data_IF_967732443264
#
_entry.id   IF_967732443264
#
_cell.length_a   1.000
_cell.length_b   1.000
_cell.length_c   1.000
_cell.angle_alpha   90.00
_cell.angle_beta   90.00
_cell.angle_gamma   90.00
#
_symmetry.space_group_name_H-M   'P 1'
#
loop_
_entity.id
_entity.type
_entity.pdbx_description
1 polymer ?
#
# COMPACT_ATOMS: atom_id res chain seq x y z
N UNK A 1 -13.73 -20.56 48.63
CA UNK A 1 -11.84 -20.45 48.95
C UNK A 1 -11.21 -20.89 47.39
N UNK A 2 -10.46 -20.81 46.98
CA UNK A 2 -9.43 -21.60 45.72
C UNK A 2 -8.77 -22.03 46.60
N UNK A 3 -8.94 -23.96 45.82
CA UNK A 3 -8.09 -25.05 46.71
C UNK A 3 -6.53 -24.49 45.97
N UNK A 4 -5.49 -24.87 47.15
CA UNK A 4 -4.37 -25.03 46.74
C UNK A 4 -3.60 -25.38 45.57
N UNK A 5 -4.68 -26.66 45.56
CA UNK A 5 -4.29 -27.37 43.91
C UNK A 5 -4.93 -26.16 42.59
N UNK A 6 -5.74 -25.63 42.75
CA UNK A 6 -6.18 -24.27 41.73
C UNK A 6 -5.00 -23.10 41.47
N UNK A 7 -4.42 -22.64 42.76
CA UNK A 7 -3.37 -21.83 42.47
C UNK A 7 -2.26 -22.21 41.84
N UNK A 8 -2.00 -23.39 42.38
CA UNK A 8 -0.72 -24.16 41.51
C UNK A 8 -1.15 -24.54 39.77
N UNK A 9 -2.48 -24.79 39.68
CA UNK A 9 -2.58 -24.86 38.16
C UNK A 9 -2.66 -23.45 37.52
N UNK A 10 -3.09 -22.70 38.24
CA UNK A 10 -2.76 -20.90 37.66
C UNK A 10 -1.44 -20.55 37.62
N UNK A 11 -0.48 -20.86 38.32
CA UNK A 11 0.89 -20.63 38.38
C UNK A 11 1.53 -21.11 37.67
N UNK A 12 1.27 -22.97 37.13
CA UNK A 12 2.28 -23.77 35.84
C UNK A 12 1.31 -22.95 34.71
N UNK A 13 -0.11 -22.57 34.34
CA UNK A 13 -0.27 -21.96 33.48
C UNK A 13 -0.17 -20.75 33.28
N UNK A 14 0.76 -19.79 34.17
CA UNK A 14 1.17 -18.41 33.84
C UNK A 14 2.30 -18.46 33.18
N UNK A 15 2.96 -19.57 34.00
CA UNK A 15 4.33 -19.87 33.27
C UNK A 15 4.57 -20.33 31.66
N UNK A 16 3.53 -21.23 31.43
CA UNK A 16 3.46 -21.71 30.03
C UNK A 16 3.06 -20.53 29.42
N UNK A 17 2.28 -19.88 29.40
CA UNK A 17 2.09 -18.40 28.71
C UNK A 17 3.04 -17.30 28.51
N UNK A 18 3.41 -17.53 29.80
CA UNK A 18 4.99 -16.39 29.44
C UNK A 18 6.25 -17.17 28.67
N UNK A 19 6.52 -18.32 29.01
CA UNK A 19 7.05 -19.20 27.44
C UNK A 19 7.18 -18.71 26.03
N UNK A 20 5.72 -19.20 26.15
CA UNK A 20 4.49 -19.06 25.09
C UNK A 20 5.02 -17.51 24.44
N UNK A 21 4.49 -16.45 25.08
CA UNK A 21 4.55 -15.03 24.96
C UNK A 21 6.32 -14.59 24.22
N UNK A 22 7.22 -15.07 25.34
CA UNK A 22 8.46 -14.81 25.15
C UNK A 22 8.67 -15.47 23.47
N UNK A 23 9.11 -16.74 23.50
CA UNK A 23 8.86 -17.58 21.62
C UNK A 23 8.07 -16.72 20.78
N UNK A 24 6.58 -16.09 21.05
CA UNK A 24 6.15 -15.15 19.95
C UNK A 24 6.99 -14.16 19.93
N UNK A 25 7.73 -13.09 21.00
CA UNK A 25 8.25 -12.15 20.87
C UNK A 25 9.16 -12.03 19.90
N UNK A 26 10.58 -13.33 19.87
CA UNK A 26 11.31 -13.39 19.42
C UNK A 26 10.81 -13.93 17.76
N UNK A 27 10.32 -14.13 17.44
CA UNK A 27 9.54 -14.86 16.33
C UNK A 27 9.14 -13.27 15.31
N UNK A 28 8.68 -12.48 16.42
CA UNK A 28 7.29 -11.42 15.93
C UNK A 28 9.04 -10.10 15.77
N UNK A 29 9.87 -10.23 16.53
CA UNK A 29 11.07 -9.03 16.14
C UNK A 29 11.88 -9.68 15.09
N UNK A 30 12.26 -11.02 14.78
CA UNK A 30 12.77 -11.44 13.58
C UNK A 30 11.55 -11.44 12.37
N UNK A 31 10.39 -11.15 12.39
CA UNK A 31 9.93 -10.61 11.37
C UNK A 31 9.78 -9.11 10.88
N UNK A 32 9.90 -8.41 12.21
CA UNK A 32 9.66 -7.15 12.04
C UNK A 32 11.15 -6.71 10.97
N UNK A 33 12.29 -7.18 11.95
CA UNK A 33 13.45 -6.98 11.20
C UNK A 33 13.60 -7.37 9.50
N UNK A 34 13.11 -8.57 9.38
CA UNK A 34 12.85 -8.91 7.54
C UNK A 34 12.11 -7.48 6.90
N UNK A 35 10.87 -7.53 7.67
CA UNK A 35 9.75 -6.48 6.88
C UNK A 35 10.31 -4.84 6.66
N UNK A 36 11.65 -4.94 7.81
CA UNK A 36 12.02 -3.46 7.98
C UNK A 36 13.26 -3.41 6.46
N UNK A 37 14.38 -4.30 6.26
CA UNK A 37 15.09 -4.91 5.62
C UNK A 37 14.30 -4.93 4.13
N UNK A 38 13.60 -5.91 3.96
CA UNK A 38 12.64 -5.55 2.75
C UNK A 38 12.39 -4.20 2.13
N UNK A 39 11.79 -3.32 2.98
CA UNK A 39 10.58 -2.29 3.07
C UNK A 39 12.19 -1.48 2.29
N UNK A 40 13.40 -1.36 3.12
CA UNK A 40 14.61 -0.09 3.05
C UNK A 40 15.03 -0.48 1.29
N UNK A 41 15.40 -1.99 1.46
CA UNK A 41 15.78 -2.75 0.11
C UNK A 41 14.93 -1.89 -1.33
N UNK A 42 13.91 -1.69 -1.72
CA UNK A 42 12.45 -1.74 -2.27
C UNK A 42 12.66 -0.03 -2.53
N UNK A 43 12.93 0.69 -1.45
CA UNK A 43 13.21 1.82 -1.70
C UNK A 43 13.92 3.11 -3.30
N UNK A 44 14.81 2.61 -2.93
CA UNK A 44 15.88 2.82 -3.84
C UNK A 44 15.70 2.86 -4.83
N UNK A 45 14.71 1.28 -5.34
CA UNK A 45 14.19 1.35 -6.88
C UNK A 45 12.55 2.03 -6.82
N UNK A 46 12.07 1.99 -6.20
CA UNK A 46 10.98 2.86 -6.11
C UNK A 46 11.66 4.52 -6.69
N UNK A 47 12.38 5.44 -5.90
CA UNK A 47 12.50 6.17 -5.95
C UNK A 47 13.56 6.65 -7.32
N UNK A 48 14.43 5.49 -7.43
CA UNK A 48 15.09 5.67 -9.24
C UNK A 48 13.73 5.53 -10.26
N UNK A 49 12.90 4.76 -9.73
CA UNK A 49 11.83 4.49 -11.02
C UNK A 49 10.67 5.83 -11.27
N UNK A 50 10.82 6.99 -10.05
CA UNK A 50 10.02 8.16 -9.99
C UNK A 50 11.06 8.66 -11.22
N UNK A 51 12.09 8.98 -10.57
CA UNK A 51 13.45 9.93 -11.31
C UNK A 51 13.36 9.60 -13.27
N UNK A 52 13.12 8.42 -12.69
CA UNK A 52 13.13 8.43 -14.66
C UNK A 52 11.57 8.42 -15.02
N UNK A 53 10.70 8.25 -14.83
CA UNK A 53 9.49 8.86 -15.15
C UNK A 53 9.09 9.50 -15.22
N UNK A 54 9.68 10.73 -14.20
CA UNK A 54 10.27 12.42 -14.07
C UNK A 54 10.39 12.81 -15.97
N UNK A 55 12.14 12.06 -16.15
CA UNK A 55 12.18 12.10 -17.12
C UNK A 55 11.93 12.32 -18.51
N UNK A 56 11.29 11.11 -18.26
CA UNK A 56 10.54 10.57 -19.30
C UNK A 56 9.31 11.57 -19.88
N UNK A 57 8.81 12.03 -18.71
CA UNK A 57 7.47 12.89 -18.63
C UNK A 57 7.40 14.09 -19.07
N UNK A 58 9.03 14.53 -18.87
CA UNK A 58 9.49 15.80 -19.24
C UNK A 58 9.97 16.28 -20.88
N UNK A 59 10.07 14.52 -21.36
CA UNK A 59 10.68 14.54 -22.61
C UNK A 59 9.60 14.50 -23.38
N UNK A 60 8.25 14.48 -23.24
CA UNK A 60 7.01 14.09 -23.97
C UNK A 60 6.24 15.06 -23.94
N UNK A 61 6.92 16.26 -22.66
CA UNK A 61 5.78 17.19 -22.77
C UNK A 61 4.65 17.10 -22.02
N UNK A 62 4.63 15.82 -21.20
CA UNK A 62 3.44 15.75 -20.18
C UNK A 62 1.72 15.28 -20.50
N UNK A 63 1.60 15.93 -21.72
CA UNK A 63 0.28 15.46 -22.44
C UNK A 63 0.41 14.41 -23.38
N UNK A 64 1.07 13.81 -23.87
CA UNK A 64 1.09 12.38 -24.57
C UNK A 64 0.68 10.61 -24.16
N UNK A 65 0.78 11.00 -22.88
CA UNK A 65 0.04 9.36 -22.68
C UNK A 65 -0.95 9.88 -21.21
N UNK A 66 -2.10 8.74 -21.36
CA UNK A 66 -3.20 8.83 -20.71
C UNK A 66 -3.22 8.63 -19.68
N UNK A 67 -2.11 8.44 -18.80
CA UNK A 67 -1.81 7.58 -17.21
C UNK A 67 -1.42 8.85 -16.93
N UNK A 68 -0.89 9.84 -17.20
CA UNK A 68 -0.56 11.47 -17.01
C UNK A 68 -1.03 12.52 -17.12
N UNK A 69 -2.64 12.23 -17.73
CA UNK A 69 -3.21 13.44 -18.15
C UNK A 69 -4.27 13.40 -16.80
N UNK A 70 -4.51 14.69 -16.72
CA UNK A 70 -5.40 15.17 -15.13
C UNK A 70 -6.77 15.12 -15.82
N UNK A 71 -7.64 14.25 -15.72
CA UNK A 71 -9.19 14.10 -16.16
C UNK A 71 -10.08 15.08 -15.20
N UNK A 72 -10.53 15.80 -16.25
CA UNK A 72 -11.42 16.31 -15.18
C UNK A 72 -12.88 15.78 -14.74
N UNK A 73 -13.69 15.96 -13.74
CA UNK A 73 -15.14 14.87 -13.31
C UNK A 73 -14.19 14.28 -11.50
N UNK A 74 -15.51 13.73 -11.07
CA UNK A 74 -15.50 13.80 -9.87
C UNK A 74 -15.61 12.12 -9.17
N UNK A 75 -15.33 11.16 -10.53
CA UNK A 75 -15.56 9.90 -10.48
C UNK A 75 -13.91 9.31 -9.89
N UNK A 76 -13.98 8.98 -8.40
CA UNK A 76 -12.72 8.51 -7.68
C UNK A 76 -12.55 7.08 -6.81
N UNK A 77 -11.62 6.45 -7.59
CA UNK A 77 -10.93 5.30 -7.05
C UNK A 77 -10.06 5.39 -5.44
N UNK A 78 -10.46 4.49 -4.42
CA UNK A 78 -9.54 4.52 -3.44
C UNK A 78 -8.99 3.04 -3.47
N UNK A 79 -7.95 2.88 -3.16
CA UNK A 79 -6.97 1.69 -3.30
C UNK A 79 -7.15 1.83 -1.82
N UNK A 80 -7.79 0.82 -0.72
CA UNK A 80 -7.45 0.52 0.68
C UNK A 80 -6.61 -0.47 1.04
N UNK A 81 -5.16 -0.20 1.37
CA UNK A 81 -4.27 -1.17 2.22
C UNK A 81 -4.34 -0.98 3.59
N UNK A 82 -4.61 -2.51 3.82
CA UNK A 82 -5.00 -2.91 5.29
C UNK A 82 -4.18 -4.37 5.60
N UNK A 83 -4.81 -5.15 6.68
CA UNK A 83 -4.12 -6.79 6.62
C UNK A 83 -5.14 -7.75 6.88
N UNK A 84 -4.62 -8.48 6.37
CA UNK A 84 -5.91 -9.91 6.32
C UNK A 84 -6.06 -10.38 7.70
N UNK A 85 -5.09 -10.23 8.74
CA UNK A 85 -5.02 -10.73 10.46
C UNK A 85 -5.35 -9.84 10.87
N UNK A 86 -5.93 -9.49 12.16
CA UNK A 86 -6.11 -8.94 13.63
C UNK A 86 -4.61 -8.62 14.20
N UNK A 87 -4.73 -8.27 15.06
CA UNK A 87 -4.03 -8.11 16.36
C UNK A 87 -2.36 -7.33 15.77
N UNK A 88 -3.15 -6.17 15.17
CA UNK A 88 -2.03 -5.16 14.82
C UNK A 88 -2.35 -4.24 15.16
N UNK A 89 -2.43 -4.03 16.41
CA UNK A 89 -2.74 -2.90 17.41
C UNK A 89 -3.63 -1.78 16.72
N UNK A 90 -3.69 -0.89 16.81
CA UNK A 90 -4.09 0.60 16.18
C UNK A 90 -3.86 0.76 14.67
N UNK A 91 -3.14 -0.20 13.91
CA UNK A 91 -2.81 0.25 12.46
C UNK A 91 -3.93 -0.15 11.57
N UNK A 92 -4.97 -1.30 11.52
CA UNK A 92 -5.89 -0.97 10.97
C UNK A 92 -7.00 -0.24 11.00
N UNK A 93 -7.61 -0.27 12.46
CA UNK A 93 -8.45 1.02 12.99
C UNK A 93 -7.97 2.18 12.51
N UNK A 94 -6.97 2.98 12.44
CA UNK A 94 -6.54 4.08 12.05
C UNK A 94 -6.44 4.34 10.85
N UNK A 95 -5.89 3.13 10.04
CA UNK A 95 -6.03 3.49 8.52
C UNK A 95 -7.50 3.32 7.77
N UNK A 96 -8.22 2.90 8.46
CA UNK A 96 -9.75 2.34 8.06
C UNK A 96 -10.51 3.94 8.57
N UNK A 97 -9.98 4.34 9.89
CA UNK A 97 -10.75 5.38 10.02
C UNK A 97 -10.57 6.73 8.84
N UNK A 98 -9.01 6.93 8.68
CA UNK A 98 -8.20 7.79 7.72
C UNK A 98 -9.06 7.49 6.36
N UNK A 99 -9.53 6.67 5.88
CA UNK A 99 -10.05 6.15 4.44
C UNK A 99 -11.36 6.53 4.80
N UNK A 100 -11.70 6.24 6.18
CA UNK A 100 -13.61 6.72 5.89
C UNK A 100 -13.54 8.27 6.12
N UNK A 101 -12.79 8.84 6.48
CA UNK A 101 -12.71 10.17 6.65
C UNK A 101 -12.40 11.39 5.38
N UNK A 102 -12.32 10.31 4.48
CA UNK A 102 -11.56 11.05 2.86
C UNK A 102 -12.76 10.57 1.98
N UNK A 103 -12.93 9.11 2.35
CA UNK A 103 -14.38 8.34 1.82
C UNK A 103 -15.70 9.96 1.78
N UNK A 104 -15.93 10.23 3.29
CA UNK A 104 -16.79 11.31 3.27
C UNK A 104 -16.86 12.86 2.91
N UNK A 105 -15.38 13.08 3.22
CA UNK A 105 -15.09 14.63 2.84
C UNK A 105 -14.81 14.67 0.83
N UNK A 106 -14.92 14.02 0.08
CA UNK A 106 -14.88 13.95 -0.69
C UNK A 106 -16.65 13.55 -1.81
N UNK A 107 -17.01 14.62 -2.30
CA UNK A 107 -17.91 15.25 -2.54
C UNK A 107 -17.65 14.28 -4.29
N UNK A 108 -18.79 13.59 -4.92
CA UNK A 108 -19.18 12.56 -6.29
C UNK A 108 -18.79 11.53 -6.24
N UNK A 109 -18.86 10.68 -7.27
CA UNK A 109 -18.87 9.20 -7.38
C UNK A 109 -17.35 8.56 -6.89
N UNK A 110 -17.51 7.35 -5.96
CA UNK A 110 -16.43 7.07 -5.04
C UNK A 110 -16.83 5.97 -4.89
N UNK A 111 -16.02 5.09 -5.58
CA UNK A 111 -15.56 3.33 -5.27
C UNK A 111 -13.99 3.03 -4.47
N UNK A 112 -14.50 1.65 -3.85
CA UNK A 112 -13.03 1.46 -2.93
C UNK A 112 -12.73 0.03 -3.55
N UNK A 113 -11.50 -0.60 -3.84
CA UNK A 113 -10.67 -1.64 -4.37
C UNK A 113 -9.94 -1.28 -2.82
N UNK A 114 -10.18 -2.84 -2.19
CA UNK A 114 -9.72 -3.35 -0.93
C UNK A 114 -8.45 -3.98 -0.87
N UNK A 115 -7.50 -4.23 -0.36
CA UNK A 115 -6.30 -4.88 -0.03
C UNK A 115 -6.25 -5.32 1.66
N UNK A 116 -6.68 -6.39 1.62
CA UNK A 116 -6.81 -7.30 2.91
C UNK A 116 -8.21 -6.97 3.27
N UNK A 117 -8.63 -8.60 3.88
CA UNK A 117 -9.57 -8.35 4.75
C UNK A 117 -10.12 -7.63 5.34
N UNK A 118 -9.03 -6.88 6.21
CA UNK A 118 -9.51 -5.77 7.34
C UNK A 118 -10.20 -4.63 6.98
N UNK A 119 -9.85 -3.95 5.99
CA UNK A 119 -10.52 -3.10 4.84
C UNK A 119 -11.56 -3.64 3.92
N UNK A 120 -11.93 -4.37 3.68
CA UNK A 120 -12.63 -5.52 3.18
C UNK A 120 -14.09 -5.38 3.82
N UNK A 121 -13.97 -5.77 4.79
CA UNK A 121 -15.03 -6.19 6.17
C UNK A 121 -15.72 -4.24 6.63
N UNK A 122 -15.00 -3.51 7.17
CA UNK A 122 -15.03 -2.37 7.37
C UNK A 122 -15.50 -1.07 6.26
N UNK A 123 -15.62 -1.38 4.97
CA UNK A 123 -16.29 -0.68 3.96
C UNK A 123 -17.09 -1.49 3.62
N UNK A 124 -17.85 -2.88 3.55
CA UNK A 124 -18.64 -3.60 3.69
C UNK A 124 -20.19 -3.04 4.66
N UNK A 125 -19.28 -3.07 5.34
CA UNK A 125 -20.62 -2.25 7.27
C UNK A 125 -20.73 -1.39 7.10
N UNK A 126 -19.71 -0.01 6.04
CA UNK A 126 -20.32 0.96 5.95
C UNK A 126 -20.71 1.23 4.88
N UNK A 127 -21.27 0.37 4.13
CA UNK A 127 -21.64 0.62 2.81
C UNK A 127 -21.20 1.32 1.58
N UNK A 128 -20.04 1.30 1.85
CA UNK A 128 -18.87 1.88 0.67
C UNK A 128 -19.40 1.28 -0.60
N UNK A 129 -19.61 1.35 -1.94
CA UNK A 129 -19.19 1.08 -2.83
C UNK A 129 -18.08 0.21 -2.95
N UNK A 130 -17.85 -0.94 -3.31
CA UNK A 130 -16.55 -1.84 -3.63
C UNK A 130 -16.59 -2.27 -4.93
N UNK A 131 -15.52 -2.08 -6.07
CA UNK A 131 -15.03 -2.43 -6.90
C UNK A 131 -14.78 -3.65 -7.43
N UNK A 132 -13.58 -4.18 -6.53
CA UNK A 132 -13.20 -4.89 -6.30
C UNK A 132 -12.45 -5.18 -4.88
N UNK A 133 -11.79 -6.81 -4.74
CA UNK A 133 -10.97 -7.02 -3.48
C UNK A 133 -10.09 -7.96 -3.22
N UNK A 134 -9.08 -7.64 -2.73
CA UNK A 134 -7.91 -8.49 -3.05
C UNK A 134 -7.39 -9.05 -1.45
N UNK A 135 -6.95 -10.08 -1.32
CA UNK A 135 -6.78 -11.17 -0.09
C UNK A 135 -5.29 -12.14 -0.11
N UNK A 136 -5.00 -12.55 0.56
CA UNK A 136 -3.73 -13.35 0.80
C UNK A 136 -2.46 -13.14 0.35
N UNK A 137 -2.30 -11.84 0.36
CA UNK A 137 -0.40 -11.01 0.00
C UNK A 137 -0.10 -11.17 1.28
N UNK A 138 0.72 -12.48 0.97
CA UNK A 138 1.92 -13.41 2.57
C UNK A 138 2.80 -12.36 3.28
N UNK A 139 3.43 -13.12 3.57
CA UNK A 139 4.30 -11.68 4.29
C UNK A 139 5.23 -11.44 3.90
N UNK A 140 5.29 -11.58 2.48
CA UNK A 140 6.58 -10.88 1.15
C UNK A 140 5.46 -11.19 -0.09
N UNK A 141 4.50 -10.15 -0.21
CA UNK A 141 3.82 -10.40 -1.44
C UNK A 141 5.38 -10.02 -2.31
N UNK A 142 5.06 -11.13 -3.57
CA UNK A 142 6.09 -11.23 -4.91
C UNK A 142 5.03 -9.97 -5.95
N UNK A 143 6.00 -9.27 -7.15
CA UNK A 143 5.97 -8.34 -7.82
C UNK A 143 4.82 -9.38 -8.26
N UNK A 144 4.39 -10.31 -8.41
CA UNK A 144 3.32 -11.16 -9.32
C UNK A 144 2.07 -11.07 -8.64
N UNK A 145 1.96 -10.64 -7.43
CA UNK A 145 0.71 -10.99 -6.27
C UNK A 145 -0.01 -9.70 -7.07
N UNK A 146 1.08 -8.58 -7.04
CA UNK A 146 0.50 -7.28 -6.94
C UNK A 146 -0.28 -7.18 -8.61
N UNK A 147 0.41 -7.75 -10.06
CA UNK A 147 -0.05 -7.39 -11.17
C UNK A 147 -1.26 -7.31 -11.35
N UNK A 148 -2.43 -8.06 -10.78
CA UNK A 148 -3.55 -8.53 -11.06
C UNK A 148 -4.42 -6.95 -10.62
N UNK A 149 -4.22 -6.24 -9.65
CA UNK A 149 -4.43 -5.13 -8.97
C UNK A 149 -3.96 -3.89 -9.60
N UNK A 150 -2.58 -4.11 -9.83
CA UNK A 150 -1.75 -2.65 -10.99
C UNK A 150 -2.52 -2.94 -12.52
N UNK A 151 -2.92 -3.72 -12.68
CA UNK A 151 -3.62 -4.00 -13.94
C UNK A 151 -5.17 -3.47 -14.34
N UNK A 152 -5.88 -4.22 -13.03
CA UNK A 152 -7.67 -3.82 -12.67
C UNK A 152 -7.05 -1.72 -12.77
N UNK A 153 -6.36 -1.73 -11.52
CA UNK A 153 -6.14 0.06 -11.44
C UNK A 153 -6.00 0.78 -13.26
N UNK A 154 -4.79 0.07 -13.91
CA UNK A 154 -4.20 1.05 -15.30
C UNK A 154 -5.42 0.63 -16.41
N UNK A 155 -6.11 -0.61 -16.07
CA UNK A 155 -7.37 -0.89 -17.08
C UNK A 155 -8.38 0.16 -17.45
N UNK A 156 -9.27 0.68 -15.67
CA UNK A 156 -9.97 0.91 -15.43
C UNK A 156 -9.86 2.55 -15.98
N UNK A 157 -8.42 3.33 -15.55
CA UNK A 157 -8.34 4.53 -15.61
C UNK A 157 -7.81 4.61 -16.80
N UNK A 158 -7.01 3.43 -18.34
CA UNK A 158 -7.15 3.95 -19.58
C UNK A 158 -8.98 4.02 -20.47
N UNK A 159 -9.35 2.91 -19.43
CA UNK A 159 -10.57 2.89 -20.13
C UNK A 159 -11.69 4.43 -19.87
N UNK A 160 -11.10 4.90 -19.06
CA UNK A 160 -11.31 6.63 -18.74
C UNK A 160 -13.23 6.06 -17.24
N UNK A 161 -13.13 5.35 -16.41
CA UNK A 161 -14.13 4.71 -15.48
C UNK A 161 -13.57 5.71 -14.55
N UNK A 162 -12.30 5.91 -14.33
CA UNK A 162 -11.70 7.05 -12.81
C UNK A 162 -11.00 7.97 -13.92
N UNK A 163 -11.21 9.20 -12.74
CA UNK A 163 -10.35 10.18 -13.03
C UNK A 163 -9.62 10.70 -12.22
N UNK A 164 -9.41 10.05 -10.86
CA UNK A 164 -8.25 9.87 -10.21
C UNK A 164 -8.30 8.27 -9.16
N UNK A 165 -7.43 7.93 -8.91
CA UNK A 165 -7.15 6.73 -8.36
C UNK A 165 -5.86 7.17 -7.18
N UNK A 166 -6.26 7.08 -5.80
CA UNK A 166 -5.75 7.06 -4.54
C UNK A 166 -5.23 5.50 -4.36
N UNK A 167 -4.18 5.86 -3.48
CA UNK A 167 -3.70 4.05 -2.42
C UNK A 167 -3.61 5.16 -0.85
N UNK A 168 -4.38 4.24 -0.22
CA UNK A 168 -4.67 4.58 1.54
C UNK A 168 -3.83 3.55 2.30
N UNK A 169 -2.53 3.94 2.70
CA UNK A 169 -1.64 2.87 3.37
C UNK A 169 -1.57 3.12 4.97
N UNK A 170 -0.61 2.63 5.55
CA UNK A 170 0.14 2.80 7.23
C UNK A 170 1.49 3.24 6.27
N UNK A 171 1.82 3.98 6.56
CA UNK A 171 3.30 4.62 6.42
C UNK A 171 4.33 4.19 7.29
N UNK A 172 5.29 3.57 7.45
CA UNK A 172 5.83 2.88 8.11
C UNK A 172 7.36 4.20 8.34
N UNK A 173 6.95 4.58 9.57
CA UNK A 173 7.65 5.67 10.31
C UNK A 173 9.04 5.11 10.72
N UNK A 174 8.47 4.33 11.90
CA UNK A 174 9.46 3.41 13.14
C UNK A 174 8.90 2.29 13.44
N UNK A 175 9.36 1.37 14.42
CA UNK A 175 8.81 0.98 15.09
C UNK A 175 7.46 0.84 15.92
N UNK A 176 7.62 2.02 16.48
CA UNK A 176 6.63 2.60 17.36
C UNK A 176 5.30 3.28 16.42
N UNK A 177 5.97 4.18 15.50
CA UNK A 177 5.23 5.37 14.58
C UNK A 177 5.13 4.68 13.02
N UNK A 178 3.15 4.28 13.08
CA UNK A 178 2.66 4.19 11.96
C UNK A 178 1.82 5.36 11.55
N UNK A 179 1.92 5.65 10.20
CA UNK A 179 1.25 7.07 9.62
C UNK A 179 0.49 6.70 8.58
N UNK A 180 -1.12 6.90 8.60
CA UNK A 180 -1.76 6.89 7.50
C UNK A 180 -1.42 7.48 6.54
N UNK A 181 -1.59 7.11 5.32
CA UNK A 181 -1.24 8.38 4.35
C UNK A 181 -2.03 8.20 3.15
N UNK A 182 -2.49 8.96 2.59
CA UNK A 182 -2.91 8.90 1.51
C UNK A 182 -2.03 9.50 -0.15
N UNK A 183 -1.56 8.48 -1.17
CA UNK A 183 -0.73 9.21 -1.97
C UNK A 183 -1.86 8.90 -3.42
N UNK A 184 -1.15 10.16 -4.18
CA UNK A 184 -1.65 10.12 -5.96
C UNK A 184 -1.19 8.92 -6.36
N UNK A 185 -1.70 8.18 -7.04
CA UNK A 185 -1.81 6.96 -7.76
C UNK A 185 -1.72 7.13 -9.34
N UNK A 186 -2.77 7.86 -9.40
CA UNK A 186 -3.41 8.25 -11.10
C UNK A 186 -4.17 9.40 -11.38
N UNK A 187 -3.31 10.25 -11.77
CA UNK A 187 -2.80 10.42 -12.72
C UNK A 187 -1.06 10.48 -12.27
N UNK A 188 -0.30 9.87 -12.84
CA UNK A 188 1.35 10.16 -12.59
C UNK A 188 1.67 11.32 -12.79
N UNK A 189 1.77 11.92 -11.29
CA UNK A 189 1.76 13.66 -11.39
C UNK A 189 3.89 13.73 -11.15
N UNK A 190 5.05 13.56 -12.07
CA UNK A 190 6.01 13.90 -11.60
C UNK A 190 6.18 14.84 -10.68
N UNK A 191 6.77 14.65 -9.56
CA UNK A 191 7.63 15.71 -8.38
C UNK A 191 8.53 16.21 -9.37
N UNK A 192 8.39 17.64 -9.48
CA UNK A 192 8.96 19.14 -9.83
C UNK A 192 10.25 19.02 -9.37
N UNK A 193 10.12 18.39 -8.16
CA UNK A 193 11.71 18.36 -7.28
C UNK A 193 12.45 16.99 -7.77
N UNK A 194 12.25 16.13 -7.94
CA UNK A 194 12.67 14.85 -8.66
C UNK A 194 12.63 15.32 -10.32
N UNK A 195 11.94 15.96 -11.07
CA UNK A 195 12.94 16.40 -12.26
C UNK A 195 14.09 16.40 -12.31
N UNK A 196 14.64 15.36 -13.08
CA UNK A 196 16.44 15.34 -13.12
C UNK A 196 17.17 16.40 -13.53
N UNK A 197 18.67 16.52 -13.79
CA UNK A 197 19.20 17.40 -13.34
C UNK A 197 19.52 18.03 -15.07
N UNK A 198 19.18 18.87 -15.08
CA UNK A 198 18.42 19.53 -16.89
C UNK A 198 20.29 19.28 -17.52
N UNK A 199 20.17 18.40 -18.46
CA UNK A 199 21.09 17.77 -18.65
C UNK A 199 21.73 16.63 -19.32
N UNK A 200 21.08 15.25 -18.65
CA UNK A 200 20.79 13.80 -18.30
C UNK A 200 20.19 13.90 -19.98
N UNK A 201 20.95 13.65 -21.25
CA UNK A 201 20.37 13.26 -22.51
C UNK A 201 20.23 12.47 -22.35
N UNK A 202 19.35 11.24 -21.58
CA UNK A 202 18.97 10.04 -21.77
C UNK A 202 18.31 9.74 -23.12
N UNK A 203 18.84 8.60 -23.84
CA UNK A 203 18.63 8.31 -25.31
C UNK A 203 17.54 6.84 -24.80
N UNK A 204 15.66 7.49 -25.25
CA UNK A 204 15.20 6.36 -25.21
C UNK A 204 14.99 5.22 -26.14
N UNK A 205 15.11 3.97 -25.98
CA UNK A 205 15.01 3.16 -27.06
C UNK A 205 14.16 1.61 -26.99
N UNK A 206 13.01 1.79 -27.57
CA UNK A 206 12.35 2.61 -29.01
C UNK A 206 12.16 3.98 -28.97
N UNK A 207 11.61 4.17 -28.16
CA UNK A 207 11.19 5.20 -27.84
C UNK A 207 10.33 6.23 -26.50
N UNK A 208 10.35 7.52 -26.24
CA UNK A 208 9.90 7.32 -25.10
C UNK A 208 8.67 7.14 -24.67
N UNK A 209 7.80 7.10 -25.48
CA UNK A 209 6.14 6.44 -25.44
C UNK A 209 6.52 4.91 -25.23
N UNK A 210 7.43 4.36 -25.70
CA UNK A 210 7.66 2.79 -25.58
C UNK A 210 8.15 2.58 -24.09
N UNK A 211 8.85 3.40 -23.83
CA UNK A 211 9.52 3.09 -22.72
C UNK A 211 8.41 3.36 -21.31
N UNK A 212 7.69 4.52 -21.68
CA UNK A 212 6.63 4.89 -20.51
C UNK A 212 5.53 3.66 -20.48
N UNK A 213 4.78 3.18 -21.33
CA UNK A 213 4.03 2.00 -21.89
C UNK A 213 4.99 0.98 -21.05
N UNK A 214 6.14 0.70 -20.74
CA UNK A 214 6.69 -0.16 -19.87
C UNK A 214 6.93 -0.58 -18.70
N UNK A 215 7.03 0.77 -18.32
CA UNK A 215 7.57 1.62 -16.93
C UNK A 215 6.39 1.84 -15.88
N UNK A 216 5.32 2.59 -16.65
CA UNK A 216 3.69 2.79 -15.74
C UNK A 216 3.49 1.72 -15.47
N UNK A 217 3.13 0.72 -15.64
CA UNK A 217 2.17 -0.56 -14.91
C UNK A 217 3.36 -0.86 -13.61
N UNK A 218 4.89 -0.81 -14.09
CA UNK A 218 6.12 -1.07 -12.75
C UNK A 218 5.67 -0.59 -11.80
N UNK A 219 5.58 0.95 -12.18
CA UNK A 219 5.50 2.17 -11.36
C UNK A 219 4.04 1.65 -10.41
N UNK A 220 3.06 1.56 -10.98
CA UNK A 220 1.58 1.10 -10.32
C UNK A 220 2.07 -0.01 -9.33
N UNK A 221 2.48 -0.80 -9.90
CA UNK A 221 3.08 -2.03 -9.04
C UNK A 221 3.55 -2.07 -8.27
N UNK A 222 4.83 -1.63 -8.36
CA UNK A 222 5.40 -1.17 -7.35
C UNK A 222 5.66 -0.32 -6.35
N UNK A 223 4.24 1.01 -6.84
CA UNK A 223 4.42 2.21 -5.52
C UNK A 223 2.80 1.10 -4.62
N UNK A 224 2.33 0.33 -5.28
CA UNK A 224 1.07 -0.94 -4.52
C UNK A 224 2.08 -1.44 -3.87
N UNK A 225 3.09 -2.18 -3.92
CA UNK A 225 3.83 -3.45 -3.40
C UNK A 225 4.54 -2.78 -2.32
N UNK A 226 5.23 -1.35 -2.43
CA UNK A 226 5.49 -0.77 -1.23
C UNK A 226 4.95 -0.14 0.21
N UNK A 227 3.26 0.03 -0.17
CA UNK A 227 2.61 0.33 0.18
C UNK A 227 1.86 -0.64 0.82
N UNK A 228 1.62 -2.02 -0.03
CA UNK A 228 1.38 -3.43 0.75
C UNK A 228 2.73 -3.54 1.60
N UNK A 229 3.76 -4.25 1.72
CA UNK A 229 4.64 -4.22 2.03
C UNK A 229 4.98 -3.62 3.28
N UNK A 230 4.64 -2.14 3.81
CA UNK A 230 4.96 -1.36 4.92
C UNK A 230 3.76 -1.52 5.86
N UNK A 231 2.35 -1.96 5.21
CA UNK A 231 1.13 -2.05 6.18
C UNK A 231 0.87 -3.42 6.56
N UNK A 232 1.53 -4.60 5.55
CA UNK A 232 1.00 -6.37 6.35
C UNK A 232 1.65 -6.55 6.98
N UNK A 233 3.11 -6.35 7.23
CA UNK A 233 4.35 -7.17 7.27
C UNK A 233 4.18 -6.54 8.83
N UNK A 234 4.20 -5.22 9.32
CA UNK A 234 4.39 -4.31 10.83
C UNK A 234 3.21 -4.85 11.36
N UNK A 235 2.01 -4.85 10.84
CA UNK A 235 0.93 -5.31 11.16
C UNK A 235 1.15 -6.94 12.14
N UNK A 236 1.86 -7.38 11.66
CA UNK A 236 2.06 -9.09 11.95
C UNK A 236 3.13 -8.61 13.43
N UNK A 237 3.93 -7.66 13.28
CA UNK A 237 4.97 -7.74 14.51
C UNK A 237 4.68 -6.62 15.66
N UNK A 238 3.45 -6.82 15.52
CA UNK A 238 2.65 -6.79 17.26
C UNK A 238 1.81 -7.45 18.16
N UNK A 239 2.21 -8.60 17.21
CA UNK A 239 1.36 -9.81 18.22
C UNK A 239 2.67 -10.35 19.49
#
# INVERSE_FOLDING_TARGET
MASQRDIRRRIQSSRNIKQITRAMQFVAASKLKRAQDATLQSRPYAEKLEEVLADVATVLGGEDHPLLVRREGGRRLIVLITTDRGLAGALNTNTIRFAAGEITGTPGDLSVVTVGRKGRDAMRRARVPLEAHFEGYGERPAFADVLPLARLITDDYLAGKWNRIDIVYSRFISTLTQRPTMDELLPITPDEDTAGIPGNQFIFEPSASGVLNQLLPRYVATRSSVAGVGSAQIGRAHV
#
